data_IF_561131665451
#
_entry.id   IF_561131665451
#
_cell.length_a   1.000
_cell.length_b   1.000
_cell.length_c   1.000
_cell.angle_alpha   90.00
_cell.angle_beta   90.00
_cell.angle_gamma   90.00
#
_symmetry.space_group_name_H-M   'P 1'
#
loop_
_entity.id
_entity.type
_entity.pdbx_description
1 polymer ?
#
# COMPACT_ATOMS: atom_id res chain seq x y z
N UNK A 1 9.17 9.46 -8.62
CA UNK A 1 9.27 8.99 -9.95
C UNK A 1 9.17 7.91 -10.00
N UNK A 2 8.79 7.04 -11.01
CA UNK A 2 8.98 5.46 -11.55
C UNK A 2 8.61 5.11 -12.81
N UNK A 3 10.11 5.73 -13.22
CA UNK A 3 10.19 5.92 -14.50
C UNK A 3 10.98 4.45 -15.37
N UNK A 4 12.30 3.52 -14.53
CA UNK A 4 12.80 2.59 -14.42
C UNK A 4 12.10 0.99 -14.54
N UNK A 5 12.20 0.46 -15.04
CA UNK A 5 12.01 -0.75 -15.04
C UNK A 5 11.90 -1.26 -13.06
N UNK A 6 10.90 -2.32 -12.99
CA UNK A 6 11.40 -2.31 -11.28
C UNK A 6 10.99 -1.90 -10.54
N UNK A 7 11.06 -0.03 -10.73
CA UNK A 7 10.68 0.90 -9.50
C UNK A 7 8.57 0.60 -9.18
N UNK A 8 8.63 0.84 -8.30
CA UNK A 8 7.70 0.55 -7.87
C UNK A 8 7.05 1.42 -6.87
N UNK A 9 5.42 2.21 -7.10
CA UNK A 9 5.41 3.43 -6.29
C UNK A 9 3.70 2.43 -5.53
N UNK A 10 3.26 3.02 -4.50
CA UNK A 10 2.54 2.60 -3.55
C UNK A 10 1.73 4.01 -3.43
N UNK A 11 0.18 4.41 -3.60
CA UNK A 11 -0.14 5.56 -2.98
C UNK A 11 -1.20 5.15 -2.09
N UNK A 12 -1.46 5.56 -1.11
CA UNK A 12 -2.24 5.21 0.07
C UNK A 12 -3.21 6.29 0.29
N UNK A 13 -4.13 6.66 -0.97
CA UNK A 13 -5.50 7.34 -0.68
C UNK A 13 -6.44 6.25 0.12
N UNK A 14 -7.78 6.40 -0.60
CA UNK A 14 -8.95 6.27 0.03
C UNK A 14 -9.02 4.50 0.04
N UNK A 15 -8.50 4.34 -1.38
CA UNK A 15 -7.58 2.99 -1.58
C UNK A 15 -6.17 2.87 -1.34
N UNK A 16 -5.61 1.65 -2.16
CA UNK A 16 -4.61 1.81 -1.89
C UNK A 16 -4.02 1.02 -3.72
N UNK A 17 -3.02 1.64 -4.33
CA UNK A 17 -2.70 1.58 -5.84
C UNK A 17 -1.56 1.42 -5.82
N UNK A 18 -0.85 0.27 -6.17
CA UNK A 18 0.36 -0.36 -6.27
C UNK A 18 0.69 -0.15 -7.81
N UNK A 19 2.09 0.13 -8.52
CA UNK A 19 1.97 0.33 -9.91
C UNK A 19 3.51 -0.01 -9.79
N UNK A 20 3.90 -1.44 -10.84
CA UNK A 20 5.26 -1.14 -10.98
C UNK A 20 5.40 -1.21 -12.54
N UNK A 21 6.69 -0.58 -12.91
CA UNK A 21 7.04 -0.47 -14.11
C UNK A 21 7.46 -1.03 -14.87
N UNK A 22 7.01 -1.82 -15.87
CA UNK A 22 7.68 -2.76 -16.52
C UNK A 22 8.27 -2.41 -17.73
N UNK A 23 8.63 -1.35 -18.51
CA UNK A 23 9.13 -0.77 -19.40
C UNK A 23 8.12 -0.48 -20.78
N UNK A 24 9.20 -0.76 -21.74
CA UNK A 24 8.15 -0.70 -22.95
C UNK A 24 7.34 -2.13 -23.29
N UNK A 25 7.50 -3.18 -22.59
CA UNK A 25 7.22 -4.55 -22.93
C UNK A 25 5.94 -4.81 -21.98
N UNK A 26 4.78 -4.93 -22.42
CA UNK A 26 3.55 -5.44 -21.33
C UNK A 26 3.54 -6.71 -20.87
N UNK A 27 3.65 -6.99 -19.13
CA UNK A 27 3.60 -8.28 -18.78
C UNK A 27 2.32 -8.25 -18.29
N UNK A 28 2.10 -9.66 -18.67
CA UNK A 28 0.53 -9.87 -18.34
C UNK A 28 0.37 -11.23 -16.84
N UNK A 29 -0.53 -10.45 -16.56
CA UNK A 29 -0.37 -11.16 -14.95
C UNK A 29 -1.39 -12.65 -15.06
N UNK A 30 -1.04 -13.57 -14.30
CA UNK A 30 -1.59 -14.80 -13.42
C UNK A 30 -2.17 -14.76 -12.77
N UNK A 31 -1.89 -14.11 -11.26
CA UNK A 31 -2.19 -13.50 -10.27
C UNK A 31 -2.76 -12.82 -9.71
N UNK A 32 -3.53 -12.19 -10.50
CA UNK A 32 -5.01 -10.69 -10.40
C UNK A 32 -4.54 -9.48 -10.15
N UNK A 33 -3.12 -9.39 -10.87
CA UNK A 33 -2.93 -8.16 -11.42
C UNK A 33 -3.59 -7.91 -12.46
N UNK A 34 -3.48 -6.39 -12.56
CA UNK A 34 -3.57 -5.55 -14.01
C UNK A 34 -2.78 -5.26 -15.40
N UNK A 35 -2.40 -5.75 -16.40
CA UNK A 35 -1.74 -5.01 -17.34
C UNK A 35 -2.35 -3.91 -17.55
N UNK A 36 -1.75 -2.59 -17.27
CA UNK A 36 -1.84 -1.55 -17.78
C UNK A 36 -0.47 -0.76 -18.68
N UNK A 37 -1.10 0.12 -19.14
CA UNK A 37 -0.75 1.57 -19.64
C UNK A 37 0.50 2.52 -18.84
N UNK A 38 1.72 2.38 -18.27
CA UNK A 38 1.69 3.72 -17.31
C UNK A 38 1.73 5.15 -18.09
N UNK A 39 2.44 5.11 -18.61
CA UNK A 39 2.41 6.83 -19.57
C UNK A 39 3.11 6.05 -21.01
N UNK A 40 2.45 7.80 -21.84
CA UNK A 40 3.55 7.24 -23.11
C UNK A 40 4.09 8.87 -23.21
N UNK A 41 5.49 8.81 -24.05
CA UNK A 41 6.44 10.01 -23.47
C UNK A 41 7.65 9.53 -24.96
N UNK A 42 7.84 10.78 -25.65
CA UNK A 42 8.97 10.68 -26.74
C UNK A 42 8.77 9.47 -27.47
N UNK A 43 7.24 9.13 -28.03
CA UNK A 43 7.01 8.57 -29.22
C UNK A 43 6.79 7.07 -28.89
N UNK A 44 6.88 6.62 -27.32
CA UNK A 44 7.14 5.42 -26.60
C UNK A 44 5.73 5.16 -25.34
N UNK A 45 5.42 4.04 -25.82
CA UNK A 45 4.64 3.75 -24.16
C UNK A 45 5.05 2.43 -23.26
N UNK A 46 5.35 3.04 -21.92
CA UNK A 46 5.16 2.38 -20.96
C UNK A 46 4.75 1.49 -20.34
N UNK A 47 4.62 0.26 -20.45
CA UNK A 47 3.56 -0.50 -19.55
C UNK A 47 3.94 -0.59 -17.39
N UNK A 48 3.17 -1.17 -17.48
CA UNK A 48 2.80 -1.09 -15.78
C UNK A 48 2.28 -2.44 -15.48
N UNK A 49 2.37 -3.74 -14.08
CA UNK A 49 1.75 -4.18 -13.43
C UNK A 49 0.91 -3.47 -12.29
N UNK A 50 -0.39 -3.58 -12.37
CA UNK A 50 -0.95 -2.61 -11.06
C UNK A 50 -1.81 -3.35 -10.20
N UNK A 51 -1.73 -3.26 -9.04
CA UNK A 51 -2.32 -4.11 -7.84
C UNK A 51 -3.37 -3.20 -7.05
N UNK A 52 -4.69 -3.20 -7.33
CA UNK A 52 -5.12 -2.62 -6.79
C UNK A 52 -5.98 -3.23 -5.23
N UNK A 53 -6.05 -1.97 -4.10
CA UNK A 53 -6.69 -2.29 -2.77
C UNK A 53 -8.08 -1.59 -2.71
N UNK A 54 -8.89 -1.97 -2.59
CA UNK A 54 -10.22 -0.88 -2.51
C UNK A 54 -10.53 -0.13 -1.42
N UNK A 55 -9.60 -0.88 0.19
CA UNK A 55 -9.93 -0.27 1.68
C UNK A 55 -8.59 0.14 1.92
N UNK A 56 -7.95 1.51 1.67
CA UNK A 56 -6.67 1.79 2.94
C UNK A 56 -6.86 2.52 3.52
N UNK A 57 -6.83 3.86 3.19
CA UNK A 57 -6.87 4.99 4.21
C UNK A 57 -8.18 5.40 4.45
N UNK A 58 -9.26 4.57 3.27
CA UNK A 58 -10.92 4.94 4.20
C UNK A 58 -11.10 4.00 5.30
N UNK A 59 -9.93 2.67 5.91
CA UNK A 59 -10.30 2.10 6.46
C UNK A 59 -9.95 2.86 7.91
N UNK A 60 -8.94 3.69 8.44
CA UNK A 60 -8.52 4.87 8.85
C UNK A 60 -9.72 5.97 8.96
N UNK A 61 -10.06 6.29 8.06
CA UNK A 61 -11.51 7.17 8.27
C UNK A 61 -13.18 6.47 8.81
N UNK A 62 -13.04 4.77 8.72
CA UNK A 62 -14.51 4.06 9.33
C UNK A 62 -13.62 4.27 10.40
N UNK A 63 -12.28 4.48 11.22
CA UNK A 63 -12.36 3.95 12.63
C UNK A 63 -12.70 5.68 13.30
N UNK A 64 -12.17 6.42 12.61
CA UNK A 64 -13.11 7.99 12.82
C UNK A 64 -14.60 7.96 12.85
N UNK A 65 -15.40 7.72 11.65
CA UNK A 65 -16.38 8.52 11.66
C UNK A 65 -17.21 7.49 11.89
N UNK A 66 -17.32 5.81 11.43
CA UNK A 66 -18.49 4.92 11.69
C UNK A 66 -18.03 4.41 13.06
N UNK A 67 -16.95 4.22 13.57
CA UNK A 67 -16.53 3.38 15.25
C UNK A 67 -16.14 4.61 15.95
N UNK A 68 -16.12 5.71 15.56
CA UNK A 68 -15.76 6.72 16.84
C UNK A 68 -14.35 6.51 17.39
N UNK A 69 -13.67 5.45 17.15
CA UNK A 69 -12.70 5.38 17.62
C UNK A 69 -11.31 6.46 17.60
N UNK A 70 -11.31 7.20 16.83
CA UNK A 70 -10.50 8.46 16.90
C UNK A 70 -11.29 9.62 16.73
N UNK A 71 -10.89 10.66 16.96
CA UNK A 71 -11.84 12.02 16.21
C UNK A 71 -10.99 12.44 15.31
N UNK A 72 -9.84 12.28 15.32
CA UNK A 72 -8.40 13.00 13.86
C UNK A 72 -7.95 11.49 12.94
N UNK A 73 -8.01 10.97 12.13
CA UNK A 73 -7.09 10.41 11.47
C UNK A 73 -5.49 10.14 11.98
N UNK A 74 -5.06 11.34 12.18
CA UNK A 74 -3.66 11.29 12.81
C UNK A 74 -3.44 10.55 14.41
N UNK A 75 -4.65 10.84 15.09
CA UNK A 75 -4.89 9.79 16.30
C UNK A 75 -4.31 8.21 16.05
N UNK A 76 -4.81 7.65 15.45
CA UNK A 76 -4.44 6.57 15.11
C UNK A 76 -2.65 6.10 14.83
N UNK A 77 -1.64 7.28 14.74
CA UNK A 77 -0.71 6.40 14.89
C UNK A 77 -0.30 6.60 16.46
N UNK A 78 -0.61 7.57 17.08
CA UNK A 78 -0.16 7.28 18.90
C UNK A 78 -0.90 6.35 19.45
N UNK A 79 -1.80 5.92 18.97
CA UNK A 79 -2.11 4.55 19.31
C UNK A 79 -1.86 3.34 18.97
N UNK A 80 -1.41 3.42 18.07
CA UNK A 80 -0.78 2.46 17.72
C UNK A 80 0.37 1.61 17.96
N UNK A 81 1.26 3.19 18.21
CA UNK A 81 2.45 3.37 18.99
C UNK A 81 2.00 3.05 20.69
N UNK A 82 1.45 3.16 21.21
CA UNK A 82 0.84 2.90 22.41
C UNK A 82 0.53 1.08 22.62
N UNK A 83 -0.50 0.74 21.87
CA UNK A 83 -0.45 -0.72 21.86
C UNK A 83 0.95 -1.68 21.75
N UNK A 84 1.50 -0.99 21.38
CA UNK A 84 2.84 -2.25 21.21
C UNK A 84 2.77 -3.19 20.59
N UNK A 85 1.78 -3.65 20.29
CA UNK A 85 1.25 -5.08 19.77
C UNK A 85 0.04 -5.37 19.27
N UNK A 86 -0.58 -6.04 18.47
CA UNK A 86 -2.24 -6.47 18.31
C UNK A 86 -1.92 -7.35 18.94
N UNK A 87 -1.54 -8.04 19.80
CA UNK A 87 -1.87 -9.34 20.05
C UNK A 87 -2.84 -10.76 19.89
N UNK A 88 -2.41 -10.63 18.46
CA UNK A 88 -3.10 -11.90 17.61
C UNK A 88 -4.36 -10.91 16.67
N UNK A 89 -4.60 -9.97 17.32
CA UNK A 89 -5.65 -9.02 16.26
C UNK A 89 -5.40 -8.79 14.96
N UNK A 90 -6.42 -9.01 14.19
CA UNK A 90 -5.99 -8.84 12.54
C UNK A 90 -7.22 -8.08 12.48
N UNK A 91 -7.47 -7.31 11.27
CA UNK A 91 -8.49 -6.52 10.77
C UNK A 91 -8.15 -7.08 9.02
N UNK A 92 -9.10 -7.48 8.27
CA UNK A 92 -9.03 -7.48 7.49
C UNK A 92 -10.56 -6.75 6.42
N UNK A 93 -9.89 -5.50 6.17
CA UNK A 93 -10.64 -4.41 5.85
C UNK A 93 -11.80 -4.70 4.42
N UNK A 94 -12.29 -5.33 4.23
CA UNK A 94 -12.68 -5.99 3.20
C UNK A 94 -14.39 -4.91 2.90
N UNK A 95 -14.37 -3.88 3.38
CA UNK A 95 -16.05 -3.31 3.21
C UNK A 95 -16.44 -3.13 1.99
N UNK A 96 -15.93 -3.39 0.85
CA UNK A 96 -16.30 -3.31 -0.61
C UNK A 96 -15.97 -4.34 -0.79
N UNK A 97 -15.86 -6.01 -0.56
CA UNK A 97 -14.59 -6.37 -1.29
C UNK A 97 -13.59 -6.40 -0.76
N UNK A 98 -12.67 -7.59 -1.45
CA UNK A 98 -11.20 -7.84 -1.56
C UNK A 98 -10.83 -7.31 -2.97
N UNK A 99 -9.68 -6.69 -3.38
CA UNK A 99 -9.06 -6.45 -4.71
C UNK A 99 -7.87 -7.14 -4.87
N UNK A 100 -6.88 -6.59 -5.39
CA UNK A 100 -5.78 -7.47 -5.77
C UNK A 100 -5.01 -8.02 -4.77
N UNK A 101 -4.71 -9.44 -4.47
CA UNK A 101 -4.45 -10.53 -5.49
C UNK A 101 -6.10 -11.47 -5.64
N UNK A 102 -6.77 -11.38 -4.80
CA UNK A 102 -7.94 -12.34 -4.44
C UNK A 102 -9.07 -11.71 -5.03
N UNK A 103 -9.58 -10.84 -5.55
CA UNK A 103 -11.04 -10.55 -6.31
C UNK A 103 -12.06 -10.87 -5.74
N UNK A 104 -12.32 -10.68 -4.58
CA UNK A 104 -13.24 -11.66 -3.88
C UNK A 104 -14.44 -10.12 -3.35
N UNK A 105 -15.85 -10.00 -4.69
CA UNK A 105 -16.69 -8.99 -4.04
C UNK A 105 -17.40 -9.31 -3.33
N UNK A 106 -17.16 -10.59 -2.44
CA UNK A 106 -18.83 -10.87 -1.87
C UNK A 106 -17.98 -10.86 -0.31
N UNK A 107 -16.46 -11.04 -0.21
CA UNK A 107 -15.92 -10.89 1.27
C UNK A 107 -16.42 -9.38 1.87
N UNK A 108 -16.72 -9.23 3.07
CA UNK A 108 -17.10 -8.48 3.71
C UNK A 108 -15.62 -7.98 5.26
N UNK A 109 -15.80 -6.97 6.01
CA UNK A 109 -15.00 -6.46 6.48
C UNK A 109 -15.33 -7.91 7.37
N UNK A 110 -13.97 -7.94 8.18
CA UNK A 110 -13.95 -8.80 9.29
C UNK A 110 -12.69 -9.01 10.36
N UNK A 111 -12.37 -9.48 12.04
CA UNK A 111 -11.99 -8.40 12.84
C UNK A 111 -11.61 -10.31 13.42
N UNK A 112 -10.65 -10.95 13.31
CA UNK A 112 -9.83 -12.39 14.20
C UNK A 112 -8.98 -11.77 14.90
N UNK A 113 -8.94 -12.81 16.26
CA UNK A 113 -8.24 -12.82 16.91
C UNK A 113 -8.32 -12.37 18.17
N UNK A 114 -9.93 -11.34 18.75
CA UNK A 114 -9.99 -10.43 19.71
C UNK A 114 -9.97 -11.71 20.72
N UNK A 115 -9.39 -11.13 22.01
CA UNK A 115 -9.96 -11.56 23.27
C UNK A 115 -10.32 -10.81 24.15
N UNK A 116 -10.68 -11.28 25.82
CA UNK A 116 -11.18 -10.44 26.18
C UNK A 116 -10.49 -9.03 26.67
N UNK A 117 -9.52 -9.31 26.46
CA UNK A 117 -8.13 -8.06 27.02
C UNK A 117 -7.81 -7.36 26.00
N UNK A 118 -8.53 -7.28 24.57
CA UNK A 118 -8.24 -6.46 23.44
C UNK A 118 -9.11 -5.31 23.69
N UNK A 119 -7.78 -3.85 23.53
CA UNK A 119 -8.46 -3.08 23.73
C UNK A 119 -8.58 -2.15 22.11
N UNK A 120 -8.70 -0.87 22.48
CA UNK A 120 -9.08 -0.04 21.53
C UNK A 120 -7.73 0.45 20.92
N UNK A 121 -6.31 0.31 21.36
CA UNK A 121 -5.14 1.00 20.87
C UNK A 121 -4.87 -0.60 20.30
N UNK A 122 -5.24 -1.51 20.46
CA UNK A 122 -4.82 -2.79 19.62
C UNK A 122 -6.04 -2.93 18.17
N UNK A 123 -6.65 -2.50 18.21
CA UNK A 123 -7.34 -2.34 17.23
C UNK A 123 -7.17 -1.41 16.29
N UNK A 124 -6.94 -0.33 16.84
CA UNK A 124 -6.60 0.46 16.05
C UNK A 124 -5.41 0.24 15.08
N UNK A 125 -4.52 0.01 15.78
CA UNK A 125 -3.39 -0.92 15.46
C UNK A 125 -3.13 -2.16 14.39
N UNK A 126 -3.77 -2.92 14.65
CA UNK A 126 -4.84 -3.97 13.42
C UNK A 126 -5.20 -3.72 12.16
N UNK A 127 -5.67 -2.18 12.28
CA UNK A 127 -6.41 -1.64 10.92
C UNK A 127 -5.55 -1.12 10.55
N UNK A 128 -4.02 0.09 11.02
CA UNK A 128 -2.97 0.21 10.06
C UNK A 128 -2.28 -0.90 9.56
N UNK A 129 -1.92 -2.20 10.26
CA UNK A 129 -1.15 -3.04 9.69
C UNK A 129 -1.62 -3.69 8.72
N UNK A 130 -3.00 -4.01 8.73
CA UNK A 130 -3.85 -3.93 7.49
C UNK A 130 -3.71 -3.88 5.86
N UNK A 131 -3.35 -2.25 5.97
CA UNK A 131 -2.94 -1.79 4.86
C UNK A 131 -1.54 -2.30 4.36
N UNK A 132 -0.85 -2.48 5.34
CA UNK A 132 0.64 -2.85 4.81
C UNK A 132 0.75 -4.33 4.77
N UNK A 133 -0.13 -5.43 5.10
CA UNK A 133 -0.21 -6.64 4.76
C UNK A 133 -0.69 -6.50 3.40
N UNK A 134 -2.00 -5.70 3.13
CA UNK A 134 -2.76 -6.06 1.59
C UNK A 134 -1.41 -5.34 0.62
N UNK A 135 -0.70 -4.37 1.21
CA UNK A 135 0.44 -4.13 0.00
C UNK A 135 1.32 -5.22 0.27
N UNK A 136 1.75 -5.58 1.16
CA UNK A 136 2.53 -7.18 0.96
C UNK A 136 1.95 -8.32 -0.22
N UNK A 137 0.68 -8.14 0.02
CA UNK A 137 0.08 -8.97 -0.66
C UNK A 137 0.41 -8.75 -2.48
N UNK A 138 -0.14 -7.68 -2.64
CA UNK A 138 0.14 -7.03 -3.92
C UNK A 138 2.00 -7.49 -4.52
N UNK A 139 2.61 -6.63 -3.67
CA UNK A 139 3.86 -6.54 -3.78
C UNK A 139 4.61 -7.92 -3.94
N UNK A 140 4.45 -8.31 -3.13
CA UNK A 140 5.28 -9.95 -3.18
C UNK A 140 4.24 -10.81 -4.38
N UNK A 141 3.45 -10.58 -4.85
CA UNK A 141 2.73 -10.69 -5.97
C UNK A 141 3.42 -10.69 -8.02
N UNK A 142 3.69 -8.84 -7.77
CA UNK A 142 4.64 -8.28 -8.42
C UNK A 142 5.99 -9.06 -8.35
N UNK A 143 6.24 -8.90 -7.24
CA UNK A 143 7.57 -9.71 -7.52
C UNK A 143 8.05 -11.03 -8.01
N UNK A 144 6.85 -11.68 -7.66
CA UNK A 144 6.73 -13.27 -7.94
C UNK A 144 6.68 -13.24 -9.84
N UNK A 145 5.45 -12.47 -10.39
CA UNK A 145 5.22 -12.51 -11.51
C UNK A 145 6.44 -12.35 -12.47
N UNK A 146 7.20 -11.29 -11.77
CA UNK A 146 8.05 -10.30 -12.81
C UNK A 146 9.77 -10.68 -12.46
N UNK A 147 10.23 -11.19 -11.85
CA UNK A 147 11.18 -12.42 -11.00
C UNK A 147 12.08 -10.69 -11.01
N UNK A 148 11.64 -9.35 -10.63
CA UNK A 148 12.58 -8.41 -10.04
C UNK A 148 12.72 -8.64 -8.74
N UNK A 149 13.72 -8.35 -8.34
CA UNK A 149 14.06 -7.85 -6.91
C UNK A 149 13.68 -6.25 -6.88
N UNK A 150 13.00 -5.70 -5.91
CA UNK A 150 12.28 -5.08 -5.32
C UNK A 150 12.96 -4.13 -4.58
N UNK A 151 13.41 -3.10 -5.18
CA UNK A 151 14.94 -2.75 -4.62
C UNK A 151 14.45 -1.17 -2.94
N UNK A 152 12.84 -0.64 -3.86
CA UNK A 152 12.83 0.24 -2.40
C UNK A 152 10.73 0.32 -3.19
N UNK A 153 9.98 0.56 -1.72
CA UNK A 153 8.46 1.01 -2.72
C UNK A 153 8.65 2.42 -2.31
N UNK A 154 8.56 3.09 -3.42
CA UNK A 154 8.18 4.81 -3.20
C UNK A 154 6.67 4.95 -3.03
N UNK A 155 6.64 5.82 -1.57
CA UNK A 155 4.85 5.99 -1.54
C UNK A 155 4.26 7.57 -1.38
N UNK A 156 3.15 7.61 -1.56
CA UNK A 156 2.83 8.91 -1.16
C UNK A 156 1.24 8.78 -0.96
N UNK A 157 0.65 9.65 -0.81
CA UNK A 157 -0.99 9.76 -0.07
C UNK A 157 -1.01 9.82 1.10
N UNK A 158 -2.28 10.66 1.44
CA UNK A 158 -2.42 11.03 2.91
C UNK A 158 -1.83 10.12 4.08
N UNK A 159 -2.57 8.52 3.91
CA UNK A 159 -1.77 7.57 4.96
C UNK A 159 -0.79 7.31 5.33
N UNK A 160 0.09 7.58 4.02
CA UNK A 160 1.74 7.78 3.94
C UNK A 160 2.13 8.62 4.98
N UNK A 161 1.47 9.64 5.70
CA UNK A 161 2.11 10.67 6.88
C UNK A 161 1.96 10.25 8.21
N UNK A 162 1.61 8.58 8.42
CA UNK A 162 1.54 7.94 9.37
C UNK A 162 3.00 7.02 9.26
N UNK A 163 4.03 7.70 10.06
CA UNK A 163 5.08 7.08 10.16
C UNK A 163 5.14 5.79 10.76
N UNK A 164 4.30 5.24 12.05
CA UNK A 164 4.27 3.92 12.50
C UNK A 164 3.81 2.96 10.94
N UNK A 165 2.75 3.48 10.24
CA UNK A 165 2.74 2.65 8.81
C UNK A 165 3.52 2.35 8.02
N UNK A 166 4.78 3.37 7.62
CA UNK A 166 5.63 3.14 7.27
C UNK A 166 6.68 2.47 7.55
N UNK A 167 6.85 2.80 8.83
CA UNK A 167 7.99 1.45 9.67
C UNK A 167 7.29 0.12 9.72
N UNK A 168 5.75 0.18 9.79
CA UNK A 168 5.46 -1.24 9.51
C UNK A 168 5.83 -1.64 8.15
N UNK A 169 5.47 -0.92 7.46
CA UNK A 169 5.44 -1.35 5.77
C UNK A 169 6.60 -2.13 5.92
N UNK A 170 7.81 -1.57 5.84
CA UNK A 170 9.17 -1.63 5.14
C UNK A 170 9.57 -2.21 5.99
N UNK A 171 9.01 -2.94 7.49
CA UNK A 171 9.25 -4.33 8.28
C UNK A 171 8.64 -4.98 7.86
N UNK A 172 7.52 -5.12 7.62
CA UNK A 172 6.76 -6.80 7.10
C UNK A 172 7.00 -7.02 5.40
N UNK A 173 7.22 -5.76 4.36
CA UNK A 173 7.66 -6.52 3.23
C UNK A 173 9.39 -6.11 3.41
N UNK A 174 9.73 -6.04 4.45
CA UNK A 174 11.54 -6.18 4.35
C UNK A 174 12.07 -5.49 2.99
N UNK A 175 11.77 -4.34 2.61
CA UNK A 175 12.32 -3.38 1.65
C UNK A 175 12.12 -1.89 2.26
N UNK A 176 13.21 -1.42 1.69
CA UNK A 176 13.18 -0.17 2.34
C UNK A 176 11.65 1.21 1.57
N UNK A 177 11.12 1.89 2.43
CA UNK A 177 10.06 2.78 2.18
C UNK A 177 10.61 3.97 1.86
N UNK A 178 10.27 4.87 0.88
CA UNK A 178 10.74 5.95 0.31
C UNK A 178 9.22 6.44 0.26
N UNK A 179 9.38 7.62 1.48
CA UNK A 179 7.65 8.39 1.55
C UNK A 179 8.43 9.97 0.42
N UNK A 180 7.55 10.41 -0.41
CA UNK A 180 7.65 11.23 -0.75
C UNK A 180 7.50 12.83 -0.17
N UNK A 181 8.72 13.60 -0.36
CA UNK A 181 8.67 15.32 0.20
C UNK A 181 7.40 15.71 -0.34
N UNK A 182 6.66 15.13 -1.36
CA UNK A 182 5.15 16.52 -1.59
C UNK A 182 4.62 14.84 -1.89
N UNK A 183 3.18 14.60 -1.23
CA UNK A 183 2.07 13.71 -0.84
C UNK A 183 1.31 13.51 -2.09
N UNK A 184 1.25 14.64 -2.90
CA UNK A 184 0.28 15.03 -3.73
C UNK A 184 1.47 14.83 -5.50
N UNK A 185 1.80 13.27 -5.32
CA UNK A 185 2.40 12.59 -6.31
C UNK A 185 1.88 12.81 -7.61
N UNK A 186 0.02 12.43 -7.77
CA UNK A 186 -0.87 12.71 -8.52
C UNK A 186 -0.72 13.75 -9.56
N UNK A 187 -0.96 14.91 -8.71
CA UNK A 187 -0.87 16.16 -9.48
C UNK A 187 0.79 16.66 -9.70
N UNK A 188 1.81 16.04 -9.36
CA UNK A 188 3.12 16.50 -9.71
C UNK A 188 3.33 16.00 -11.11
N UNK A 189 2.96 14.65 -10.93
CA UNK A 189 2.83 13.94 -12.70
C UNK A 189 2.68 14.44 -13.79
N UNK A 190 1.34 14.80 -13.39
CA UNK A 190 0.83 15.67 -14.59
C UNK A 190 1.46 17.16 -15.21
N UNK A 191 1.97 17.30 -13.73
CA UNK A 191 2.33 18.81 -14.26
C UNK A 191 3.71 18.68 -14.89
N UNK A 192 4.16 17.69 -14.74
CA UNK A 192 5.84 16.74 -15.27
C UNK A 192 5.49 16.85 -16.63
N UNK A 193 4.07 15.64 -17.13
CA UNK A 193 4.06 15.64 -18.26
C UNK A 193 3.61 16.78 -19.25
N UNK A 194 2.86 17.73 -18.46
CA UNK A 194 2.23 19.17 -19.25
C UNK A 194 3.90 19.75 -19.54
N UNK A 195 4.62 19.70 -18.48
CA UNK A 195 5.93 20.40 -18.82
C UNK A 195 6.56 20.72 -19.78
N UNK A 196 6.93 19.02 -19.49
CA UNK A 196 7.63 18.56 -20.95
C UNK A 196 7.13 18.89 -22.31
N UNK A 197 5.63 18.71 -22.29
CA UNK A 197 5.34 18.79 -23.86
C UNK A 197 5.37 20.28 -23.89
N UNK A 198 5.18 21.35 -23.05
CA UNK A 198 5.40 22.84 -23.36
C UNK A 198 7.00 23.51 -23.25
N UNK A 199 7.61 22.38 -23.12
CA UNK A 199 9.52 23.13 -22.73
C UNK A 199 9.53 23.99 -21.57
N UNK A 200 8.55 23.86 -20.80
CA UNK A 200 9.18 24.36 -18.92
C UNK A 200 10.06 23.82 -18.17
N UNK A 201 10.48 22.28 -18.72
CA UNK A 201 11.36 21.06 -18.68
C UNK A 201 12.08 20.82 -20.09
N UNK A 202 12.83 20.84 -19.88
CA UNK A 202 13.44 20.31 -21.27
C UNK A 202 13.97 19.19 -21.35
N UNK A 203 13.65 18.00 -19.81
CA UNK A 203 13.70 16.70 -20.16
C UNK A 203 13.61 16.14 -19.04
N UNK A 204 13.33 15.02 -18.96
CA UNK A 204 12.92 13.82 -17.91
C UNK A 204 14.48 14.11 -16.29
N UNK A 205 15.82 14.20 -16.69
CA UNK A 205 17.30 14.82 -16.26
C UNK A 205 16.41 15.92 -15.11
N UNK A 206 16.44 16.89 -15.91
CA UNK A 206 15.98 18.26 -15.65
C UNK A 206 14.63 18.19 -14.38
N UNK A 207 13.88 17.48 -14.20
CA UNK A 207 12.49 16.74 -13.25
C UNK A 207 13.10 15.98 -12.30
N UNK A 208 14.35 15.30 -12.23
CA UNK A 208 14.95 14.43 -11.35
C UNK A 208 15.79 15.62 -10.14
N UNK A 209 16.60 16.40 -10.75
CA UNK A 209 16.92 17.25 -10.30
C UNK A 209 16.13 18.46 -9.25
N UNK A 210 14.74 18.18 -9.63
CA UNK A 210 14.02 19.13 -9.08
C UNK A 210 13.13 18.44 -7.92
N UNK A 211 13.72 17.04 -7.67
CA UNK A 211 12.75 15.95 -6.50
C UNK A 211 13.22 15.92 -5.40
N UNK A 212 12.99 16.44 -4.30
CA UNK A 212 13.35 16.98 -3.09
C UNK A 212 13.22 15.38 -2.43
N UNK A 213 14.06 14.71 -1.91
CA UNK A 213 14.55 13.76 -0.72
C UNK A 213 13.31 13.79 0.58
N UNK A 214 12.36 12.76 0.18
CA UNK A 214 12.04 12.83 1.81
C UNK A 214 12.46 12.05 2.27
N UNK A 215 11.11 11.16 3.51
CA UNK A 215 12.02 10.01 4.33
C UNK A 215 11.55 8.76 4.34
N UNK A 216 13.00 7.88 4.52
CA UNK A 216 13.36 6.65 4.06
C UNK A 216 13.13 5.99 5.67
N UNK A 217 12.61 4.66 5.33
CA UNK A 217 12.26 3.91 6.57
C UNK A 217 12.83 2.65 6.43
N UNK A 218 13.84 2.02 6.94
CA UNK A 218 14.70 0.75 6.80
C UNK A 218 14.05 -0.31 7.58
N UNK A 219 13.99 -1.34 6.80
CA UNK A 219 13.34 -2.89 8.12
C UNK A 219 14.27 -2.99 9.06
N UNK A 220 13.53 -2.94 9.95
CA UNK A 220 13.81 -3.18 11.67
C UNK A 220 13.50 -4.12 12.13
N UNK A 221 12.13 -5.16 11.45
CA UNK A 221 11.83 -6.49 12.36
C UNK A 221 12.45 -7.56 11.64
N UNK A 222 12.49 -8.66 12.70
CA UNK A 222 13.23 -9.90 12.29
C UNK A 222 12.29 -10.64 11.37
N UNK A 223 12.88 -11.46 10.45
CA UNK A 223 12.78 -12.70 9.77
C UNK A 223 11.46 -13.30 10.33
N UNK A 224 11.52 -13.88 11.29
CA UNK A 224 10.50 -14.76 11.79
C UNK A 224 10.14 -14.15 12.32
N UNK A 225 9.48 -12.90 13.34
CA UNK A 225 8.53 -12.08 13.25
C UNK A 225 7.74 -11.66 12.24
N UNK A 226 8.24 -10.92 11.21
CA UNK A 226 7.84 -10.88 10.19
C UNK A 226 6.99 -12.22 9.16
N UNK A 227 7.32 -12.98 9.38
CA UNK A 227 6.65 -14.25 8.64
C UNK A 227 5.59 -14.93 9.97
N UNK A 228 5.67 -15.12 10.79
CA UNK A 228 4.54 -15.01 12.30
C UNK A 228 3.36 -14.10 11.73
N UNK A 229 3.34 -12.78 11.34
CA UNK A 229 2.71 -11.86 11.98
C UNK A 229 1.91 -12.23 9.89
N UNK A 230 2.82 -12.15 8.76
CA UNK A 230 1.66 -12.47 7.48
C UNK A 230 1.63 -14.13 7.62
N UNK A 231 2.13 -14.82 8.28
CA UNK A 231 1.36 -16.14 8.46
C UNK A 231 -0.13 -16.13 8.90
N UNK A 232 0.14 -14.98 9.44
CA UNK A 232 -1.53 -14.59 10.97
C UNK A 232 -2.58 -14.24 9.66
N UNK A 233 -1.69 -13.01 8.95
CA UNK A 233 -2.50 -12.28 8.26
C UNK A 233 -3.25 -13.03 6.89
N UNK A 234 -2.64 -13.97 6.22
CA UNK A 234 -2.67 -14.86 5.34
C UNK A 234 -4.13 -16.03 5.79
N UNK A 235 -4.19 -16.36 7.22
CA UNK A 235 -5.20 -17.12 7.99
C UNK A 235 -6.41 -16.60 8.05
N UNK A 236 -6.32 -15.14 8.59
CA UNK A 236 -7.26 -14.08 8.79
C UNK A 236 -8.08 -13.63 7.30
N UNK A 237 -7.18 -13.75 6.46
CA UNK A 237 -7.97 -13.02 5.19
C UNK A 237 -8.74 -14.87 4.54
N UNK A 238 -8.05 -15.77 4.62
CA UNK A 238 -8.57 -16.98 4.61
C UNK A 238 -9.94 -17.41 4.82
N UNK A 239 -9.78 -16.88 6.20
CA UNK A 239 -11.35 -17.18 7.01
C UNK A 239 -12.43 -16.26 6.58
N UNK A 240 -11.95 -14.38 6.17
CA UNK A 240 -12.73 -13.64 6.20
C UNK A 240 -13.60 -14.11 4.59
N UNK A 241 -13.02 -14.82 3.57
CA UNK A 241 -13.44 -15.17 1.93
C UNK A 241 -14.25 -16.24 2.46
N UNK A 242 -14.57 -16.83 3.85
CA UNK A 242 -15.16 -18.51 3.87
C UNK A 242 -17.15 -17.87 4.77
N UNK A 243 -16.69 -16.45 4.77
CA UNK A 243 -17.91 -16.02 5.60
C UNK A 243 -18.28 -15.25 4.60
N UNK A 244 -19.28 -15.36 3.86
CA UNK A 244 -20.40 -14.18 2.61
C UNK A 244 -21.87 -13.85 3.51
N UNK A 245 -22.21 -13.00 3.84
CA UNK A 245 -23.53 -12.76 4.73
C UNK A 245 -24.64 -12.84 3.45
N UNK A 246 -25.27 -14.02 4.08
CA UNK A 246 -26.38 -14.22 3.00
C UNK A 246 -27.68 -12.85 3.10
N UNK A 247 -28.28 -12.44 2.31
CA UNK A 247 -29.35 -11.60 2.45
C UNK A 247 -30.63 -12.20 3.09
#
# INVERSE_FOLDING_TARGET
MALERGMVKNTYGTGAFIVMNTGEEPTISSNGLLTTIAYGLDGKVNYALEGSIFVAGSAIQWLRDGMQMVNKSAESEDLAVEAGTTDGVYVVPAFTGLGAPFWDQDARGAVLGLTRGTNKAQFVRATLDSLAYQTRDVVDTMATETGIDIKALAVDGGAANNNYLMQFQADILNTPIKRASISETTALGAAYLAGLAVGFWDNVDEIRQTVKVGDEFDPQMSEDRKEKLYSGWRRAVAATRMFHPED
#
